data_IF_567032877392
#
_entry.id   IF_567032877392
#
_cell.length_a   1.000
_cell.length_b   1.000
_cell.length_c   1.000
_cell.angle_alpha   90.00
_cell.angle_beta   90.00
_cell.angle_gamma   90.00
#
_symmetry.space_group_name_H-M   'P 1'
#
loop_
_entity.id
_entity.type
_entity.pdbx_description
1 polymer ?
#
# COMPACT_ATOMS: atom_id res chain seq x y z
N UNK A 1 -22.12 -10.69 7.65
CA UNK A 1 -21.18 -9.42 7.82
C UNK A 1 -21.47 -8.97 6.43
N UNK A 2 -21.32 -7.48 6.01
CA UNK A 2 -21.03 -6.72 4.99
C UNK A 2 -19.83 -6.04 5.48
N UNK A 3 -18.89 -6.15 4.48
CA UNK A 3 -17.44 -5.27 4.53
C UNK A 3 -17.58 -4.52 2.99
N UNK A 4 -17.74 -2.65 3.05
CA UNK A 4 -17.10 -2.18 2.08
C UNK A 4 -15.82 -2.18 1.47
N UNK A 5 -15.44 -2.77 0.32
CA UNK A 5 -14.46 -2.62 -0.31
C UNK A 5 -14.58 -1.78 -1.97
N UNK A 6 -13.30 -1.27 -2.14
CA UNK A 6 -12.88 -0.30 -3.15
C UNK A 6 -11.95 -1.12 -3.92
N UNK A 7 -11.80 -1.20 -5.54
CA UNK A 7 -10.58 -1.26 -5.96
C UNK A 7 -10.10 0.19 -6.73
N UNK A 8 -8.88 0.51 -6.43
CA UNK A 8 -8.45 1.66 -7.01
C UNK A 8 -6.97 1.32 -7.43
N UNK A 9 -7.02 1.71 -8.93
CA UNK A 9 -5.62 1.83 -9.38
C UNK A 9 -4.72 3.04 -9.32
N UNK A 10 -3.61 2.72 -8.54
CA UNK A 10 -2.96 3.71 -7.88
C UNK A 10 -1.70 3.98 -9.15
N UNK A 11 -1.06 4.96 -9.29
CA UNK A 11 -0.12 5.64 -10.37
C UNK A 11 -0.63 6.01 -11.49
N UNK A 12 -2.15 5.99 -12.21
CA UNK A 12 -2.86 5.95 -13.04
C UNK A 12 -3.61 7.23 -13.53
N UNK A 13 -3.91 7.71 -14.72
CA UNK A 13 -4.49 9.01 -14.76
C UNK A 13 -5.90 8.18 -15.96
N UNK A 14 -6.08 6.88 -16.02
CA UNK A 14 -7.39 6.23 -16.60
C UNK A 14 -7.68 4.95 -15.62
N UNK A 15 -8.42 4.10 -15.60
CA UNK A 15 -8.79 3.17 -15.31
C UNK A 15 -8.25 2.52 -16.11
N UNK A 16 -8.06 0.96 -15.47
CA UNK A 16 -7.34 -0.36 -16.13
C UNK A 16 -5.72 0.21 -16.46
N UNK A 17 -5.12 1.25 -16.16
CA UNK A 17 -3.80 1.63 -16.41
C UNK A 17 -2.53 1.76 -15.70
N UNK A 18 -3.28 1.40 -14.19
CA UNK A 18 -2.38 1.63 -12.73
C UNK A 18 -1.85 0.20 -12.18
N UNK A 19 -1.40 0.66 -10.65
CA UNK A 19 -0.92 -0.82 -10.13
C UNK A 19 -2.77 -0.75 -9.39
N UNK A 20 -3.55 -1.92 -9.40
CA UNK A 20 -4.63 -2.05 -8.67
C UNK A 20 -4.67 -2.73 -6.97
N UNK A 21 -4.66 -1.80 -6.33
CA UNK A 21 -5.27 -2.65 -5.38
C UNK A 21 -6.59 -2.09 -4.57
N UNK A 22 -7.28 -3.53 -3.84
CA UNK A 22 -8.23 -3.66 -2.71
C UNK A 22 -8.27 -3.05 -1.47
N UNK A 23 -9.31 -2.11 -0.87
CA UNK A 23 -9.24 -1.07 -0.43
C UNK A 23 -10.42 -1.01 0.44
N UNK A 24 -10.28 -1.72 1.97
CA UNK A 24 -11.07 -1.55 2.62
C UNK A 24 -11.12 -1.51 4.21
N UNK A 25 -12.35 -0.27 4.05
CA UNK A 25 -12.63 0.23 5.01
C UNK A 25 -13.05 -0.16 6.43
N UNK A 26 -12.77 -0.66 7.77
CA UNK A 26 -13.07 -0.95 8.47
C UNK A 26 -13.79 -0.26 9.48
N UNK A 27 -14.60 -0.73 10.67
CA UNK A 27 -14.95 0.23 12.25
C UNK A 27 -13.86 -0.34 13.08
N UNK A 28 -13.63 -1.52 12.63
CA UNK A 28 -12.45 -2.48 14.16
C UNK A 28 -12.33 -3.36 13.11
N UNK A 29 -10.65 -3.46 13.76
CA UNK A 29 -9.81 -4.79 13.31
C UNK A 29 -10.71 -6.17 13.02
N UNK A 30 -10.79 -6.83 12.48
CA UNK A 30 -11.04 -8.61 11.82
C UNK A 30 -10.00 -9.38 12.34
N UNK A 31 -10.69 -10.31 12.70
CA UNK A 31 -9.26 -11.65 12.46
C UNK A 31 -8.46 -11.62 11.37
N UNK A 32 -7.31 -11.83 12.29
CA UNK A 32 -6.37 -11.91 10.92
C UNK A 32 -6.20 -12.81 9.91
N UNK A 33 -7.07 -14.10 10.07
CA UNK A 33 -7.68 -15.21 9.36
C UNK A 33 -8.26 -14.88 8.22
N UNK A 34 -9.35 -13.99 8.86
CA UNK A 34 -10.51 -13.58 7.99
C UNK A 34 -9.69 -12.57 6.83
N UNK A 35 -8.91 -11.19 7.54
CA UNK A 35 -8.14 -10.35 6.63
C UNK A 35 -7.71 -10.66 5.27
N UNK A 36 -6.89 -12.13 5.30
CA UNK A 36 -5.46 -12.81 4.82
C UNK A 36 -6.46 -13.57 3.84
N UNK A 37 -7.90 -14.11 4.26
CA UNK A 37 -9.03 -15.20 3.70
C UNK A 37 -9.45 -14.20 2.35
N UNK A 38 -9.97 -12.53 3.00
CA UNK A 38 -10.05 -11.75 2.11
C UNK A 38 -9.58 -11.56 0.63
N UNK A 39 -8.13 -11.21 1.48
CA UNK A 39 -6.95 -10.58 0.32
C UNK A 39 -6.71 -11.96 -0.63
N UNK A 40 -6.86 -13.06 -0.18
CA UNK A 40 -6.60 -14.24 -1.33
C UNK A 40 -7.60 -14.62 -2.20
N UNK A 41 -8.87 -13.99 -1.47
CA UNK A 41 -10.19 -13.84 -2.62
C UNK A 41 -9.56 -13.06 -3.90
N UNK A 42 -9.42 -11.50 -3.44
CA UNK A 42 -9.26 -10.72 -3.78
C UNK A 42 -8.44 -10.91 -5.29
N UNK A 43 -7.50 -11.54 -4.68
CA UNK A 43 -6.01 -12.43 -5.86
C UNK A 43 -5.70 -11.43 -6.53
N UNK A 44 -5.67 -9.64 -5.83
CA UNK A 44 -4.73 -8.50 -6.34
C UNK A 44 -3.25 -8.65 -5.49
N UNK A 45 -2.50 -7.73 -6.11
CA UNK A 45 -1.09 -7.94 -5.78
C UNK A 45 -1.12 -7.51 -3.81
N UNK A 46 -1.90 -6.52 -3.57
CA UNK A 46 -2.31 -6.22 -2.24
C UNK A 46 -3.71 -5.78 -2.26
N UNK A 47 -4.28 -6.46 -0.93
CA UNK A 47 -5.48 -5.85 -0.09
C UNK A 47 -5.03 -4.86 0.81
N UNK A 48 -5.36 -3.35 0.84
CA UNK A 48 -5.45 -2.80 1.96
C UNK A 48 -6.25 -3.01 3.28
N UNK A 49 -6.26 -2.84 4.14
CA UNK A 49 -7.37 -2.43 5.32
C UNK A 49 -6.94 -0.94 6.20
N UNK A 50 -7.57 -0.72 6.23
CA UNK A 50 -7.92 0.18 7.72
C UNK A 50 -9.00 0.69 8.81
N UNK A 51 -8.28 1.16 9.89
CA UNK A 51 -9.08 1.31 11.20
C UNK A 51 -9.06 2.88 11.29
N UNK A 52 -10.15 3.86 11.35
CA UNK A 52 -10.39 4.98 11.99
C UNK A 52 -9.30 4.81 13.87
N UNK A 53 -8.38 6.08 14.25
CA UNK A 53 -8.26 6.04 15.54
C UNK A 53 -8.08 7.72 15.39
N UNK A 54 -7.60 8.05 16.77
CA UNK A 54 -6.94 9.49 17.64
C UNK A 54 -6.89 10.08 16.73
N UNK A 55 -5.57 9.84 15.63
CA UNK A 55 -4.71 10.90 15.31
C UNK A 55 -4.78 10.48 13.53
N UNK A 56 -5.78 9.44 12.90
CA UNK A 56 -6.00 9.50 11.96
C UNK A 56 -6.05 7.71 11.34
N UNK A 57 -5.44 7.03 11.24
CA UNK A 57 -5.83 5.49 10.62
C UNK A 57 -4.86 4.18 10.92
N UNK A 58 -5.15 3.52 11.13
CA UNK A 58 -4.28 2.18 11.22
C UNK A 58 -4.53 1.58 10.10
N UNK A 59 -3.52 1.13 9.62
CA UNK A 59 -3.17 0.67 7.92
C UNK A 59 -2.82 -0.53 7.84
N UNK A 60 -3.15 -1.84 7.21
CA UNK A 60 -2.46 -3.00 7.20
C UNK A 60 -2.28 -3.45 5.69
N UNK A 61 -1.50 -4.03 5.20
CA UNK A 61 -1.61 -4.70 3.48
C UNK A 61 -1.48 -6.23 3.63
N UNK A 62 -2.39 -6.91 2.90
CA UNK A 62 -2.13 -8.06 2.51
C UNK A 62 -1.89 -8.33 1.03
N UNK A 63 -0.82 -9.33 0.80
CA UNK A 63 -1.24 -10.05 -0.29
C UNK A 63 -2.23 -11.43 0.00
N UNK A 64 -2.12 -12.25 -0.89
CA UNK A 64 -2.78 -13.29 -1.84
C UNK A 64 -2.44 -14.32 -0.15
N UNK A 65 -1.36 -14.10 0.01
CA UNK A 65 0.11 -15.25 0.65
C UNK A 65 0.27 -15.01 2.46
N UNK A 66 0.50 -13.44 2.44
CA UNK A 66 0.86 -13.37 3.47
C UNK A 66 0.62 -11.63 3.92
N UNK A 67 0.72 -11.08 4.88
CA UNK A 67 0.36 -10.14 5.62
C UNK A 67 2.08 -9.41 5.46
N UNK A 68 2.25 -8.25 4.74
CA UNK A 68 3.61 -7.08 4.65
C UNK A 68 3.30 -6.41 5.18
N UNK A 69 4.64 -5.35 5.55
CA UNK A 69 4.88 -4.48 6.61
C UNK A 69 5.00 -2.97 5.85
N UNK A 70 5.37 -3.29 4.28
CA UNK A 70 5.11 -1.76 3.59
C UNK A 70 4.72 -2.27 2.64
N UNK A 71 4.06 -1.37 1.77
CA UNK A 71 3.41 -1.19 0.17
C UNK A 71 2.78 0.41 0.06
N UNK A 72 3.19 0.65 -1.00
CA UNK A 72 3.49 2.41 -1.42
C UNK A 72 2.46 2.74 -2.11
N UNK A 73 1.90 1.97 -3.18
CA UNK A 73 0.66 2.14 -4.10
C UNK A 73 -0.67 1.82 -3.39
N UNK A 74 -0.98 0.86 -2.52
CA UNK A 74 -2.00 0.68 -1.34
C UNK A 74 -2.08 1.60 -0.34
N UNK A 75 -1.08 2.23 0.01
CA UNK A 75 -1.21 2.96 1.39
C UNK A 75 -1.52 4.18 -0.20
N UNK A 76 -1.31 4.80 -0.89
CA UNK A 76 -1.88 6.06 -2.10
C UNK A 76 -3.11 5.97 -2.21
N UNK A 77 -3.80 4.46 -2.66
CA UNK A 77 -4.94 3.85 -2.68
C UNK A 77 -5.56 4.44 -1.92
N UNK A 78 -5.27 3.54 -0.21
CA UNK A 78 -6.32 4.10 0.95
C UNK A 78 -6.64 5.48 1.48
N UNK A 79 -5.23 6.17 0.86
CA UNK A 79 -5.51 7.74 0.85
C UNK A 79 -6.18 8.30 0.35
N UNK A 80 -6.41 7.89 -1.08
CA UNK A 80 -7.46 8.14 -2.14
C UNK A 80 -9.01 8.47 -1.25
N UNK A 81 -9.14 6.92 -1.14
CA UNK A 81 -10.55 6.38 -0.43
C UNK A 81 -10.94 7.43 0.70
N UNK A 82 -10.02 8.20 1.24
CA UNK A 82 -10.15 8.72 2.84
C UNK A 82 -10.39 9.67 2.51
N UNK A 83 -9.16 10.29 1.06
CA UNK A 83 -9.85 12.09 1.17
C UNK A 83 -10.65 12.66 -0.02
N UNK A 84 -11.60 11.42 -0.94
CA UNK A 84 -12.02 11.50 -1.98
C UNK A 84 -13.67 11.07 -1.96
N UNK A 85 -13.49 10.07 -1.09
CA UNK A 85 -14.98 9.10 -0.82
C UNK A 85 -15.06 9.15 0.62
N UNK A 86 -13.95 9.02 1.45
CA UNK A 86 -14.75 9.51 3.01
C UNK A 86 -15.04 11.18 3.50
N UNK A 87 -14.18 11.72 2.16
CA UNK A 87 -14.27 13.32 2.84
C UNK A 87 -14.02 14.18 4.30
N UNK A 88 -12.51 13.45 4.34
CA UNK A 88 -11.63 13.72 5.48
C UNK A 88 -11.16 14.77 4.96
N UNK A 89 -11.16 15.90 6.08
CA UNK A 89 -11.19 17.80 5.34
C UNK A 89 -10.05 18.08 5.66
N UNK A 90 -8.46 17.00 6.48
CA UNK A 90 -7.21 17.68 6.81
C UNK A 90 -6.37 17.39 5.30
N UNK A 91 -5.18 17.94 5.39
CA UNK A 91 -4.67 17.95 3.98
C UNK A 91 -3.68 17.04 4.34
N UNK A 92 -3.53 16.23 5.33
CA UNK A 92 -2.79 15.12 5.85
C UNK A 92 -3.31 13.74 6.47
N UNK A 93 -3.12 12.58 6.36
CA UNK A 93 -3.46 11.53 6.62
C UNK A 93 -2.31 10.97 7.47
N UNK A 94 -2.24 10.64 8.63
CA UNK A 94 -1.00 9.99 9.15
C UNK A 94 -1.46 8.31 9.13
N UNK A 95 -0.90 7.42 9.06
CA UNK A 95 -1.26 6.58 9.17
C UNK A 95 -0.46 5.52 9.91
N UNK A 96 -0.45 4.74 10.81
CA UNK A 96 0.05 4.11 11.80
C UNK A 96 0.63 2.41 10.77
N UNK A 97 1.19 1.87 11.23
CA UNK A 97 1.60 0.84 10.36
C UNK A 97 2.99 0.13 10.92
N UNK A 98 3.44 -1.26 10.81
CA UNK A 98 4.06 -1.85 11.36
C UNK A 98 5.28 -1.38 10.85
N UNK A 99 5.82 -0.63 9.40
CA UNK A 99 6.75 0.09 9.41
C UNK A 99 7.33 1.57 10.00
N UNK A 100 5.49 1.72 11.25
CA UNK A 100 6.17 3.22 11.89
C UNK A 100 5.05 3.78 11.19
N UNK A 101 4.59 5.46 11.24
CA UNK A 101 3.97 6.38 11.05
C UNK A 101 4.12 6.86 9.32
N UNK A 102 3.19 6.23 8.51
CA UNK A 102 3.41 6.81 7.07
C UNK A 102 2.44 8.09 7.39
N UNK A 103 2.79 9.16 6.52
CA UNK A 103 2.13 10.60 6.05
C UNK A 103 1.71 10.36 5.16
N UNK A 104 0.91 10.68 4.99
CA UNK A 104 0.18 11.44 3.30
C UNK A 104 -0.37 12.58 2.99
N UNK A 105 0.37 12.96 2.03
CA UNK A 105 0.08 14.82 1.89
C UNK A 105 -1.23 14.69 0.71
N UNK A 106 -1.91 15.54 0.93
CA UNK A 106 -2.66 16.20 -0.30
C UNK A 106 -2.02 17.54 -0.96
N UNK A 107 -1.48 17.35 -2.19
CA UNK A 107 -0.86 18.65 -2.77
C UNK A 107 -1.76 18.61 -4.25
N UNK A 108 -3.09 19.44 -4.06
CA UNK A 108 -3.89 20.16 -4.81
C UNK A 108 -4.58 18.47 -5.22
N UNK A 109 -4.32 17.87 -6.74
CA UNK A 109 -5.46 16.82 -7.10
C UNK A 109 -4.15 15.71 -6.99
N UNK A 110 -2.86 15.46 -6.44
CA UNK A 110 -1.97 15.10 -6.32
C UNK A 110 -1.72 14.02 -4.98
N UNK A 111 -1.46 13.11 -4.44
CA UNK A 111 -1.04 12.62 -3.21
C UNK A 111 0.25 12.37 -3.08
N UNK A 112 1.23 12.81 -2.04
CA UNK A 112 2.46 12.66 -1.62
C UNK A 112 2.81 11.97 -0.59
N UNK A 113 3.90 11.01 -0.40
CA UNK A 113 4.32 10.27 0.68
C UNK A 113 5.77 9.79 0.91
N UNK A 114 6.15 10.07 1.98
CA UNK A 114 7.53 9.78 2.54
C UNK A 114 7.76 8.39 3.05
N UNK A 115 8.94 7.78 2.50
CA UNK A 115 8.93 6.43 2.89
C UNK A 115 10.34 6.04 3.67
N UNK A 116 10.32 5.62 4.57
CA UNK A 116 11.64 5.35 5.40
C UNK A 116 12.78 5.04 4.41
N UNK A 117 13.86 5.78 4.40
CA UNK A 117 15.30 5.68 3.55
C UNK A 117 15.89 4.19 4.30
N UNK A 118 15.76 3.09 3.02
CA UNK A 118 16.79 2.29 3.36
C UNK A 118 18.40 2.66 2.67
N UNK A 119 19.07 3.07 3.84
CA UNK A 119 20.70 2.97 3.15
C UNK A 119 21.25 1.89 2.68
N UNK A 120 21.64 1.79 0.82
CA UNK A 120 21.85 0.78 0.17
C UNK A 120 23.44 0.86 -0.05
N UNK A 121 23.76 -0.10 -0.20
CA UNK A 121 25.48 -0.74 -0.44
C UNK A 121 25.89 -1.15 -1.87
N UNK A 122 26.71 -1.03 -2.05
CA UNK A 122 27.21 -1.92 -3.40
C UNK A 122 27.22 -3.12 -3.09
N UNK A 123 27.05 -4.17 -4.04
CA UNK A 123 26.98 -5.51 -3.83
C UNK A 123 27.16 -6.05 -5.18
N UNK A 124 28.01 -7.48 -5.29
CA UNK A 124 28.56 -8.44 -6.04
C UNK A 124 26.48 -8.43 -6.83
N UNK A 125 26.21 -8.57 -8.00
CA UNK A 125 25.08 -9.00 -8.37
C UNK A 125 25.00 -10.75 -8.34
N UNK A 126 23.47 -11.29 -7.61
CA UNK A 126 23.63 -12.71 -8.10
C UNK A 126 23.51 -13.12 -9.06
N UNK A 127 23.91 -14.27 -9.63
CA UNK A 127 23.96 -14.81 -10.87
C UNK A 127 22.28 -14.79 -11.08
N UNK A 128 21.29 -15.16 -10.36
CA UNK A 128 20.30 -15.42 -10.69
C UNK A 128 19.21 -13.90 -11.32
N UNK A 129 19.84 -12.59 -10.51
CA UNK A 129 19.70 -11.47 -11.49
C UNK A 129 20.23 -11.01 -12.57
N UNK A 130 21.14 -11.55 -12.74
CA UNK A 130 21.61 -11.67 -14.30
C UNK A 130 20.81 -12.27 -15.12
N UNK A 131 20.83 -13.68 -14.91
CA UNK A 131 20.13 -14.59 -15.77
C UNK A 131 18.65 -14.20 -15.87
N UNK A 132 17.68 -13.64 -14.94
CA UNK A 132 16.41 -12.82 -14.33
C UNK A 132 16.50 -11.77 -15.62
N UNK A 133 17.14 -10.88 -15.37
CA UNK A 133 17.38 -9.55 -16.25
C UNK A 133 17.74 -9.97 -17.88
N UNK A 134 18.65 -11.10 -17.89
CA UNK A 134 19.05 -11.26 -19.06
C UNK A 134 19.99 -10.49 -19.84
N UNK A 135 21.07 -9.92 -19.05
CA UNK A 135 21.44 -8.60 -19.08
C UNK A 135 22.33 -8.56 -17.80
N UNK A 136 24.03 -7.75 -17.63
CA UNK A 136 24.63 -7.63 -16.83
C UNK A 136 24.72 -6.68 -16.27
N UNK A 137 24.01 -5.49 -15.14
CA UNK A 137 24.03 -4.96 -14.66
C UNK A 137 25.39 -4.08 -14.67
N UNK A 138 24.93 -2.48 -14.67
CA UNK A 138 26.42 -1.65 -14.43
C UNK A 138 26.63 -1.57 -12.82
N UNK A 139 25.83 -1.55 -12.06
CA UNK A 139 25.70 -1.43 -10.36
C UNK A 139 25.12 -2.00 -9.86
N UNK A 140 24.90 -2.37 -8.67
CA UNK A 140 23.19 -3.31 -8.09
C UNK A 140 23.95 -3.03 -6.04
N UNK A 141 22.93 -2.23 -6.05
CA UNK A 141 22.62 -1.96 -4.31
C UNK A 141 22.05 -2.50 -3.67
N UNK A 142 22.13 -3.42 -2.64
CA UNK A 142 21.21 -3.91 -1.30
C UNK A 142 21.88 -2.98 -0.49
#
# INVERSE_FOLDING_TARGET
MKIKQYQIDAFAKQVFKGNPAAVCPLNQWLEDELLQSIAQENNLSETAFFVPNENGFQLRWFTPLAEIDLCGHATLASAHIIFNILGYQMDVIEFETRSGKLPVYRNGALLSMNFPAIPLKPCTPPAVLIDGLGLRPIEVMA
#
